data_IF_677045436675
#
_entry.id   IF_677045436675
#
_cell.length_a   1.000
_cell.length_b   1.000
_cell.length_c   1.000
_cell.angle_alpha   90.00
_cell.angle_beta   90.00
_cell.angle_gamma   90.00
#
_symmetry.space_group_name_H-M   'P 1'
#
loop_
_entity.id
_entity.type
_entity.pdbx_description
1 polymer ?
#
# COMPACT_ATOMS: atom_id res chain seq x y z
N UNK A 1 -23.56 9.42 -9.35
CA UNK A 1 -21.93 9.75 -9.22
C UNK A 1 -21.29 8.75 -7.85
N UNK A 2 -19.80 8.27 -7.97
CA UNK A 2 -19.37 7.33 -7.26
C UNK A 2 -18.96 7.90 -5.79
N UNK A 3 -18.83 9.40 -5.96
CA UNK A 3 -18.91 10.22 -4.71
C UNK A 3 -19.85 10.06 -3.39
N UNK A 4 -21.17 9.71 -3.97
CA UNK A 4 -22.12 9.56 -3.10
C UNK A 4 -22.14 8.41 -1.82
N UNK A 5 -21.41 7.63 -2.04
CA UNK A 5 -20.71 6.93 -1.08
C UNK A 5 -19.81 7.06 0.50
N UNK A 6 -19.55 8.57 -0.20
CA UNK A 6 -18.60 9.12 0.89
C UNK A 6 -19.03 10.50 1.73
N UNK A 7 -18.41 9.62 3.14
CA UNK A 7 -19.37 10.98 3.90
C UNK A 7 -18.26 12.24 4.00
N UNK A 8 -17.06 11.83 4.11
CA UNK A 8 -16.25 13.19 3.80
C UNK A 8 -14.82 12.81 3.38
N UNK A 9 -14.01 13.76 2.76
CA UNK A 9 -12.65 13.85 2.12
C UNK A 9 -11.96 13.50 3.54
N UNK A 10 -10.86 12.23 3.52
CA UNK A 10 -9.67 12.17 4.78
C UNK A 10 -8.57 13.24 3.91
N UNK A 11 -8.17 12.77 2.90
CA UNK A 11 -6.91 13.06 2.06
C UNK A 11 -7.27 13.75 0.73
N UNK A 12 -7.39 15.49 0.45
CA UNK A 12 -7.85 15.59 -0.82
C UNK A 12 -6.40 15.10 -1.80
N UNK A 13 -6.68 15.35 -3.53
CA UNK A 13 -5.30 14.90 -4.70
C UNK A 13 -4.11 15.77 -4.19
N UNK A 14 -4.24 17.12 -3.20
CA UNK A 14 -3.07 17.94 -3.48
C UNK A 14 -2.81 17.41 -1.61
N UNK A 15 -3.24 17.08 -1.14
CA UNK A 15 -2.51 16.06 0.25
C UNK A 15 -1.34 15.05 -0.13
N UNK A 16 -2.55 14.43 -1.18
CA UNK A 16 -1.51 13.42 -1.88
C UNK A 16 -0.54 13.82 -2.07
N UNK A 17 -0.76 13.99 -3.24
CA UNK A 17 0.56 14.48 -4.04
C UNK A 17 1.70 15.23 -2.85
N UNK A 18 1.27 15.83 -1.74
CA UNK A 18 2.47 16.38 -0.94
C UNK A 18 3.04 15.65 -0.59
N UNK A 19 2.28 14.30 0.31
CA UNK A 19 2.81 13.00 0.63
C UNK A 19 3.93 12.66 -0.76
N UNK A 20 3.53 11.85 -2.33
CA UNK A 20 4.35 12.23 -2.75
C UNK A 20 6.04 12.59 -3.20
N UNK A 21 5.47 13.88 -3.06
CA UNK A 21 6.42 14.66 -3.27
C UNK A 21 7.36 14.53 -1.92
N UNK A 22 7.01 14.83 -0.56
CA UNK A 22 7.91 14.20 0.59
C UNK A 22 8.79 13.25 0.42
N UNK A 23 7.82 12.03 0.42
CA UNK A 23 8.33 10.73 0.20
C UNK A 23 9.24 10.78 -0.71
N UNK A 24 9.21 11.26 -1.73
CA UNK A 24 9.81 10.82 -3.19
C UNK A 24 11.24 11.61 -3.00
N UNK A 25 10.80 12.45 -2.22
CA UNK A 25 12.59 13.32 -1.99
C UNK A 25 13.26 12.46 -1.08
N UNK A 26 12.75 11.76 0.18
CA UNK A 26 13.45 10.93 0.79
C UNK A 26 13.77 9.80 0.48
N UNK A 27 13.15 9.32 -0.33
CA UNK A 27 13.47 7.80 -1.54
C UNK A 27 14.74 7.86 -2.12
N UNK A 28 14.56 8.98 -2.74
CA UNK A 28 15.82 9.90 -3.64
C UNK A 28 17.10 9.98 -3.18
N UNK A 29 16.83 10.32 -2.01
CA UNK A 29 18.50 10.41 -1.09
C UNK A 29 18.77 9.42 -0.33
N UNK A 30 17.88 8.44 -0.26
CA UNK A 30 18.22 6.82 0.44
C UNK A 30 18.54 6.07 -0.23
N UNK A 31 17.89 6.12 -1.75
CA UNK A 31 18.65 5.08 -2.40
C UNK A 31 19.61 5.63 -3.55
N UNK A 32 20.16 6.63 -3.21
CA UNK A 32 21.11 7.38 -4.18
C UNK A 32 22.44 5.68 -4.62
N UNK A 33 22.44 6.07 -6.15
CA UNK A 33 23.34 5.06 -6.46
C UNK A 33 23.26 3.64 -6.32
N UNK A 34 21.79 3.21 -6.05
CA UNK A 34 21.44 2.18 -5.37
C UNK A 34 20.66 0.72 -6.29
N UNK A 35 20.07 1.74 -7.14
CA UNK A 35 19.22 1.24 -8.28
C UNK A 35 18.30 0.40 -7.73
N UNK A 36 17.65 0.62 -6.84
CA UNK A 36 16.37 -0.13 -6.18
C UNK A 36 15.10 -1.31 -7.52
N UNK A 37 14.75 -2.08 -7.06
CA UNK A 37 13.40 -2.94 -7.46
C UNK A 37 12.44 -2.56 -6.62
N UNK A 38 11.68 -1.58 -7.53
CA UNK A 38 10.29 -0.73 -6.37
C UNK A 38 9.26 -1.89 -6.92
N UNK A 39 8.76 -2.37 -5.91
CA UNK A 39 7.57 -3.57 -5.92
C UNK A 39 6.09 -2.93 -5.42
N UNK A 40 5.78 -3.03 -6.85
CA UNK A 40 3.87 -2.44 -5.93
C UNK A 40 3.13 -3.69 -5.60
N UNK A 41 2.39 -3.75 -4.30
CA UNK A 41 1.67 -4.33 -4.00
C UNK A 41 0.06 -4.10 -4.71
N UNK A 42 -0.01 -4.92 -5.61
CA UNK A 42 -1.56 -5.17 -6.21
C UNK A 42 -2.21 -5.52 -5.64
N UNK A 43 -3.17 -5.03 -5.62
CA UNK A 43 -3.99 -3.97 -6.84
C UNK A 43 -3.81 -2.50 -6.35
N UNK A 44 -3.93 -2.35 -4.63
CA UNK A 44 -4.20 -1.49 -3.76
C UNK A 44 -3.58 -0.32 -4.55
N UNK A 45 -2.05 -0.54 -4.46
CA UNK A 45 -1.01 0.53 -4.28
C UNK A 45 -0.50 1.20 -5.83
N UNK A 46 -1.61 0.60 -6.89
CA UNK A 46 -1.49 1.33 -8.19
C UNK A 46 -1.59 2.49 -8.52
N UNK A 47 -1.96 3.72 -7.88
CA UNK A 47 -2.18 4.84 -8.28
C UNK A 47 -0.89 5.96 -7.05
N UNK A 48 -0.97 4.98 -5.75
CA UNK A 48 -0.08 5.57 -5.52
C UNK A 48 1.42 5.32 -5.77
N UNK A 49 1.95 4.13 -5.88
CA UNK A 49 3.25 3.63 -6.63
C UNK A 49 3.58 4.73 -8.37
N UNK A 50 2.26 5.13 -8.66
CA UNK A 50 2.67 5.61 -10.26
C UNK A 50 2.88 7.03 -9.85
N UNK A 51 2.35 7.46 -8.86
CA UNK A 51 2.55 9.13 -8.79
C UNK A 51 3.87 9.28 -7.83
N UNK A 52 4.26 8.22 -6.78
CA UNK A 52 5.12 7.79 -5.85
C UNK A 52 6.81 8.32 -6.63
N UNK A 53 6.79 7.24 -7.77
CA UNK A 53 7.66 6.68 -8.20
C UNK A 53 8.38 8.04 -9.54
N UNK A 54 6.88 8.79 -9.89
CA UNK A 54 7.61 10.16 -10.33
C UNK A 54 8.12 10.70 -9.69
N UNK A 55 8.27 10.83 -8.38
CA UNK A 55 8.91 11.86 -7.45
C UNK A 55 10.03 11.68 -7.31
N UNK A 56 10.68 9.88 -7.75
CA UNK A 56 11.93 9.81 -7.19
C UNK A 56 12.90 10.04 -8.52
N UNK A 57 13.58 10.83 -7.96
CA UNK A 57 15.19 11.28 -9.11
C UNK A 57 16.50 9.96 -8.56
N UNK A 58 15.31 8.85 -9.16
CA UNK A 58 16.89 7.59 -8.72
C UNK A 58 16.44 6.57 -10.05
N UNK A 59 17.48 6.01 -10.80
CA UNK A 59 16.97 4.94 -11.55
C UNK A 59 16.70 3.62 -10.63
N UNK A 60 15.97 3.05 -10.80
CA UNK A 60 15.19 1.97 -10.38
C UNK A 60 14.22 0.67 -11.71
N UNK A 61 13.70 0.36 -11.35
CA UNK A 61 13.48 -1.26 -11.84
C UNK A 61 11.62 -1.25 -11.30
N UNK A 62 10.45 -1.35 -11.90
CA UNK A 62 9.15 -1.79 -11.49
C UNK A 62 9.04 -3.72 -11.44
N UNK A 63 8.94 -3.76 -10.32
CA UNK A 63 7.85 -4.97 -10.52
C UNK A 63 6.75 -5.22 -9.52
N UNK A 64 6.11 -6.19 -9.50
CA UNK A 64 4.68 -6.17 -8.79
C UNK A 64 4.36 -7.60 -8.14
N UNK A 65 3.76 -7.45 -7.05
CA UNK A 65 3.58 -8.53 -6.41
C UNK A 65 2.24 -8.63 -5.76
N UNK A 66 1.24 -9.98 -5.64
CA UNK A 66 -0.16 -9.55 -5.35
C UNK A 66 0.02 -10.46 -4.20
N UNK A 67 -0.55 -10.69 -3.48
CA UNK A 67 -1.12 -11.49 -2.23
C UNK A 67 -2.09 -10.94 -2.19
N UNK A 68 -3.01 -12.48 -1.65
CA UNK A 68 -4.50 -12.46 -1.02
C UNK A 68 -4.57 -12.94 0.56
N UNK A 69 -4.95 -12.45 1.48
CA UNK A 69 -5.06 -13.49 2.51
C UNK A 69 -6.63 -14.28 2.34
N UNK A 70 -6.15 -15.26 2.86
CA UNK A 70 -7.30 -16.49 3.25
C UNK A 70 -8.60 -15.93 4.10
N UNK A 71 -9.32 -16.50 3.44
CA UNK A 71 -10.75 -15.75 4.96
C UNK A 71 -11.93 -15.44 4.12
N UNK A 72 -12.68 -16.06 4.87
CA UNK A 72 -14.17 -15.75 4.25
C UNK A 72 -14.98 -13.73 5.22
N UNK A 73 -14.87 -13.03 4.35
CA UNK A 73 -15.24 -11.60 4.47
C UNK A 73 -14.07 -10.92 5.28
N UNK A 74 -14.71 -10.07 6.42
CA UNK A 74 -14.02 -8.60 6.59
C UNK A 74 -12.57 -9.08 7.99
N UNK A 75 -12.88 -10.36 8.20
CA UNK A 75 -11.41 -11.01 9.30
C UNK A 75 -10.40 -11.85 8.61
N UNK A 76 -9.24 -11.02 8.42
CA UNK A 76 -7.97 -12.18 7.66
C UNK A 76 -7.88 -13.36 8.65
N UNK A 77 -7.55 -14.45 8.46
CA UNK A 77 -7.10 -15.50 8.67
C UNK A 77 -5.75 -15.65 9.11
N UNK A 78 -5.12 -14.30 8.82
CA UNK A 78 -3.82 -14.59 9.20
C UNK A 78 -2.86 -15.70 8.11
N UNK A 79 -3.62 -15.69 7.30
CA UNK A 79 -2.53 -17.07 6.30
C UNK A 79 -2.36 -15.98 4.48
N UNK A 80 -1.38 -15.54 4.31
CA UNK A 80 -1.65 -15.14 2.97
C UNK A 80 -0.65 -15.75 1.77
N UNK A 81 -1.49 -15.59 0.74
CA UNK A 81 -0.90 -16.50 -0.35
C UNK A 81 -0.62 -15.50 -1.53
N UNK A 82 0.33 -16.07 -2.15
CA UNK A 82 0.78 -15.24 -3.58
C UNK A 82 0.22 -15.26 -4.77
N UNK A 83 -1.07 -14.70 -5.36
CA UNK A 83 -1.32 -14.58 -6.91
C UNK A 83 -0.33 -14.74 -7.87
N UNK A 84 0.28 -13.86 -7.44
CA UNK A 84 1.10 -13.25 -9.03
C UNK A 84 2.54 -12.79 -7.89
N UNK A 85 3.61 -13.79 -8.92
CA UNK A 85 5.19 -13.48 -7.93
C UNK A 85 5.55 -11.89 -9.24
N UNK A 86 6.89 -12.13 -8.16
CA UNK A 86 7.38 -10.77 -8.69
C UNK A 86 8.37 -11.83 -10.19
N UNK A 87 8.71 -11.21 -11.10
CA UNK A 87 9.51 -11.56 -12.32
C UNK A 87 10.44 -10.83 -12.50
N UNK A 88 11.32 -10.05 -11.91
CA UNK A 88 12.55 -9.85 -11.63
C UNK A 88 13.35 -10.44 -10.31
N UNK A 89 14.56 -10.95 -10.63
CA UNK A 89 15.62 -11.43 -9.71
C UNK A 89 16.02 -10.46 -9.07
N UNK A 90 15.26 -10.55 -7.65
CA UNK A 90 16.34 -9.53 -6.35
C UNK A 90 17.25 -10.26 -5.74
N UNK A 91 18.05 -11.03 -6.37
CA UNK A 91 19.24 -11.32 -5.44
C UNK A 91 20.61 -10.38 -5.18
N UNK A 92 21.06 -10.16 -3.89
CA UNK A 92 21.91 -8.88 -3.93
C UNK A 92 21.22 -7.52 -3.98
N UNK A 93 19.84 -7.48 -4.18
CA UNK A 93 19.04 -6.04 -4.41
C UNK A 93 18.45 -5.77 -3.46
N UNK A 94 18.67 -3.52 -3.25
CA UNK A 94 17.68 -3.41 -2.28
C UNK A 94 16.49 -2.89 -3.40
N UNK A 95 15.04 -3.71 -2.54
CA UNK A 95 13.88 -3.75 -2.74
C UNK A 95 13.30 -2.82 -1.48
N UNK A 96 12.35 -1.80 -2.40
CA UNK A 96 11.29 -1.23 -1.89
C UNK A 96 9.78 -1.55 -2.31
N UNK A 97 8.93 -2.25 -0.99
CA UNK A 97 7.88 -2.67 -1.55
C UNK A 97 6.87 -1.10 -1.01
N UNK A 98 5.97 -0.58 -2.41
CA UNK A 98 4.93 0.32 -2.21
C UNK A 98 4.10 -0.36 -1.65
N UNK A 99 2.99 0.13 -0.77
CA UNK A 99 1.91 -0.13 -0.23
C UNK A 99 1.07 1.23 -0.07
N UNK A 100 -0.22 0.62 -0.37
CA UNK A 100 -1.24 1.68 -0.25
C UNK A 100 -2.02 2.00 1.45
N UNK A 101 -2.18 0.73 2.19
CA UNK A 101 -2.45 1.17 3.74
C UNK A 101 -1.49 -0.16 4.51
N UNK A 102 -0.86 0.21 5.26
CA UNK A 102 -0.35 -1.22 6.44
C UNK A 102 -1.43 -0.91 7.75
N UNK A 103 -2.19 -2.04 7.97
CA UNK A 103 -2.92 -2.76 8.47
C UNK A 103 -2.38 -3.25 10.14
N UNK A 104 -3.15 -4.41 9.98
CA UNK A 104 -2.53 -5.78 10.81
C UNK A 104 -0.55 -6.03 11.24
N UNK A 105 -0.41 -5.71 9.64
CA UNK A 105 1.09 -5.88 9.57
C UNK A 105 1.60 -7.18 8.73
N UNK A 106 0.64 -8.00 8.83
CA UNK A 106 0.52 -10.08 8.36
C UNK A 106 1.13 -9.42 6.58
N UNK A 107 0.28 -8.72 5.68
CA UNK A 107 0.83 -8.68 4.62
C UNK A 107 1.64 -8.19 4.43
N UNK A 108 2.01 -7.28 4.92
CA UNK A 108 3.59 -6.56 4.88
C UNK A 108 4.74 -7.78 5.42
N UNK A 109 4.99 -8.33 6.45
CA UNK A 109 5.77 -9.21 7.16
C UNK A 109 5.86 -10.52 6.43
N UNK A 110 4.63 -10.58 5.60
CA UNK A 110 4.59 -11.61 4.71
C UNK A 110 5.46 -11.01 3.07
N UNK A 111 5.35 -10.58 2.31
CA UNK A 111 5.96 -9.62 1.81
C UNK A 111 7.82 -9.77 1.56
N UNK A 112 8.01 -9.49 2.73
CA UNK A 112 8.96 -8.83 3.27
C UNK A 112 9.68 -10.29 3.67
N UNK A 113 9.38 -11.13 4.47
CA UNK A 113 9.99 -12.47 4.46
C UNK A 113 10.12 -13.33 2.69
N UNK A 114 9.15 -13.23 2.17
CA UNK A 114 9.57 -13.57 0.66
C UNK A 114 10.26 -13.26 -0.27
N UNK A 115 10.81 -11.53 -0.02
CA UNK A 115 11.72 -11.01 -0.83
C UNK A 115 13.17 -11.51 -0.15
N UNK A 116 12.68 -11.44 0.81
CA UNK A 116 14.32 -11.98 1.80
C UNK A 116 14.85 -13.54 1.63
N UNK A 117 13.85 -14.23 1.41
CA UNK A 117 13.81 -15.32 0.94
C UNK A 117 14.24 -15.21 -0.88
N UNK A 118 13.93 -14.82 -0.95
CA UNK A 118 14.52 -14.61 -2.61
C UNK A 118 16.13 -14.28 -2.61
N UNK A 119 16.68 -13.79 -1.80
CA UNK A 119 17.90 -13.66 -1.75
C UNK A 119 18.17 -11.80 -1.78
N UNK A 120 17.48 -10.73 -1.12
CA UNK A 120 17.38 -9.64 -1.22
C UNK A 120 18.22 -9.03 -0.58
N UNK A 121 18.98 -7.96 -1.02
CA UNK A 121 19.88 -7.41 0.05
C UNK A 121 19.43 -6.88 1.04
N UNK A 122 18.27 -6.28 0.96
CA UNK A 122 17.48 -5.21 2.25
C UNK A 122 16.13 -5.16 1.02
N UNK A 123 14.93 -5.13 2.12
CA UNK A 123 13.71 -5.19 2.27
C UNK A 123 12.95 -4.01 2.87
N UNK A 124 12.72 -2.99 2.15
CA UNK A 124 12.00 -2.00 2.98
C UNK A 124 10.65 -1.79 2.55
N UNK A 125 9.26 -0.92 3.43
CA UNK A 125 8.11 -0.46 2.50
C UNK A 125 8.16 1.23 3.12
N UNK A 126 7.04 1.20 1.72
CA UNK A 126 6.55 2.60 2.15
C UNK A 126 5.57 2.72 1.28
N UNK A 127 4.32 2.60 2.32
CA UNK A 127 3.17 3.29 2.65
C UNK A 127 2.31 4.13 2.80
N UNK A 128 1.41 4.59 1.46
CA UNK A 128 0.31 5.72 1.56
C UNK A 128 -0.15 5.98 2.94
N UNK A 129 -0.80 5.21 3.58
CA UNK A 129 -1.13 5.03 4.93
C UNK A 129 -0.77 4.04 5.44
N UNK A 130 -0.88 4.84 7.13
CA UNK A 130 -0.24 3.83 8.42
C UNK A 130 -1.66 3.45 9.86
N UNK A 131 -2.17 2.71 9.36
CA UNK A 131 -3.18 2.21 10.45
C UNK A 131 -2.46 1.28 11.50
N UNK A 132 -1.70 2.47 12.04
CA UNK A 132 -0.04 1.73 13.50
C UNK A 132 -1.78 1.02 14.43
N UNK A 133 -2.99 1.64 14.49
CA UNK A 133 -4.06 1.24 15.49
C UNK A 133 -4.28 -0.21 15.48
N UNK A 134 -4.14 -0.84 13.95
CA UNK A 134 -4.52 -2.32 13.93
C UNK A 134 -3.59 -2.89 13.82
N UNK A 135 -2.30 -3.01 13.99
CA UNK A 135 -1.08 -3.49 13.92
C UNK A 135 -1.64 -4.81 15.11
N UNK A 136 -0.97 -5.87 14.43
CA UNK A 136 -1.16 -6.82 15.67
C UNK A 136 0.11 -7.83 16.07
N UNK A 137 1.35 -7.38 14.67
CA UNK A 137 2.78 -8.02 14.85
C UNK A 137 3.56 -7.06 14.78
N UNK A 138 4.33 -7.39 15.13
CA UNK A 138 6.06 -6.44 14.99
C UNK A 138 6.68 -6.51 13.73
N UNK A 139 6.25 -5.29 13.08
CA UNK A 139 7.00 -5.35 11.41
C UNK A 139 7.31 -3.71 11.41
N UNK A 140 8.49 -3.58 10.56
CA UNK A 140 9.01 -2.21 10.47
C UNK A 140 7.83 -1.57 9.31
N UNK A 141 7.29 -0.34 9.37
CA UNK A 141 7.15 0.31 8.29
C UNK A 141 8.52 1.62 8.20
N UNK A 142 8.92 1.34 7.32
CA UNK A 142 10.06 2.73 7.55
C UNK A 142 9.93 4.22 6.60
N UNK A 143 8.73 3.98 5.55
CA UNK A 143 8.07 5.33 5.16
C UNK A 143 6.49 5.19 4.54
N UNK A 144 6.03 5.90 5.40
CA UNK A 144 4.64 6.40 5.14
C UNK A 144 4.06 7.65 5.11
N UNK A 145 3.44 7.96 4.19
CA UNK A 145 2.48 9.16 3.87
C UNK A 145 1.74 9.87 5.48
N UNK A 146 0.85 9.58 5.73
CA UNK A 146 0.39 9.54 6.95
C UNK A 146 -0.17 8.74 7.94
N UNK A 147 -0.60 8.51 8.90
CA UNK A 147 -1.15 7.72 10.03
C UNK A 147 -2.60 8.37 9.95
N UNK A 148 -3.53 7.03 10.03
CA UNK A 148 -4.89 6.58 9.67
C UNK A 148 -5.44 6.66 11.15
N UNK A 149 -6.86 6.83 11.23
CA UNK A 149 -7.45 6.16 12.24
C UNK A 149 -7.84 5.02 11.95
N UNK A 150 -9.26 4.70 13.06
CA UNK A 150 -9.94 3.22 12.76
C UNK A 150 -11.28 3.36 11.64
N UNK A 151 -10.95 4.85 10.75
CA UNK A 151 -12.36 5.19 9.55
C UNK A 151 -11.95 4.11 8.55
N UNK A 152 -13.31 3.67 8.01
CA UNK A 152 -13.28 3.41 6.78
C UNK A 152 -12.88 3.67 5.52
N UNK A 153 -11.93 3.93 4.81
CA UNK A 153 -11.16 4.59 3.85
C UNK A 153 -11.34 4.08 2.54
N UNK A 154 -11.60 4.48 1.31
CA UNK A 154 -11.68 4.08 0.14
C UNK A 154 -10.87 5.13 -0.58
N UNK A 155 -10.98 5.03 -1.93
CA UNK A 155 -10.55 5.58 -3.03
C UNK A 155 -8.78 5.63 -3.36
N UNK A 156 -8.18 6.32 -4.18
CA UNK A 156 -6.83 6.38 -4.50
C UNK A 156 -6.06 5.39 -4.29
N UNK A 157 -6.80 3.86 -4.92
CA UNK A 157 -6.05 2.53 -4.93
C UNK A 157 -7.24 1.58 -3.88
N UNK A 158 -7.50 2.31 -2.36
CA UNK A 158 -8.45 1.56 -1.58
C UNK A 158 -9.49 1.44 -1.96
N UNK A 159 -10.47 0.20 -1.86
CA UNK A 159 -11.10 -0.75 -2.15
C UNK A 159 -12.38 -1.17 -1.41
N UNK A 160 -13.54 -0.82 -1.64
CA UNK A 160 -14.77 -1.67 -0.88
C UNK A 160 -15.60 -2.59 -2.02
N UNK A 161 -15.73 -3.46 -1.45
CA UNK A 161 -15.97 -4.65 -2.39
C UNK A 161 -15.09 -4.66 -4.05
N UNK A 162 -14.04 -4.19 -3.75
CA UNK A 162 -12.97 -4.57 -5.09
C UNK A 162 -13.65 -2.92 -5.93
N UNK A 163 -13.91 -2.25 -5.63
CA UNK A 163 -14.64 -1.17 -5.94
C UNK A 163 -14.15 0.23 -5.85
N UNK A 164 -14.27 1.49 -6.43
CA UNK A 164 -13.94 2.86 -5.80
C UNK A 164 -12.64 3.17 -5.39
N UNK A 165 -11.82 2.42 -6.42
CA UNK A 165 -10.37 2.41 -6.50
C UNK A 165 -9.91 3.68 -6.97
N UNK A 166 -10.76 4.07 -8.15
CA UNK A 166 -10.51 4.89 -9.04
C UNK A 166 -10.74 6.61 -8.18
N UNK A 167 -11.55 7.02 -7.31
CA UNK A 167 -11.49 8.28 -6.64
C UNK A 167 -10.37 8.25 -6.08
N UNK A 168 -10.05 9.84 -6.60
CA UNK A 168 -8.98 10.82 -6.80
C UNK A 168 -8.35 11.38 -5.48
N UNK A 169 -9.06 10.87 -4.12
CA UNK A 169 -8.86 11.01 -3.47
C UNK A 169 -8.95 9.75 -2.54
N UNK A 170 -8.37 10.16 -0.84
CA UNK A 170 -8.92 9.03 0.14
C UNK A 170 -10.25 9.88 0.78
N UNK A 171 -11.25 8.67 0.93
CA UNK A 171 -12.46 9.54 1.68
C UNK A 171 -13.18 8.44 2.47
N UNK A 172 -13.98 8.94 3.73
CA UNK A 172 -14.45 7.60 4.83
C UNK A 172 -15.80 7.35 4.24
N UNK A 173 -15.57 6.28 3.90
CA UNK A 173 -17.18 5.64 3.65
C UNK A 173 -18.19 6.22 4.57
N UNK A 174 -19.66 6.04 4.04
CA UNK A 174 -20.77 6.74 4.59
C UNK A 174 -21.47 5.02 5.56
N UNK A 175 -21.11 5.23 7.24
CA UNK A 175 -21.52 4.19 8.43
C UNK A 175 -23.02 3.53 7.07
N UNK A 176 -23.88 4.42 6.93
CA UNK A 176 -25.10 3.30 6.23
C UNK A 176 -24.76 2.29 4.63
N UNK A 177 -23.56 2.66 4.21
CA UNK A 177 -23.24 1.80 3.20
C UNK A 177 -22.68 0.39 3.33
N UNK A 178 -21.65 0.97 4.28
CA UNK A 178 -21.43 -0.40 5.42
C UNK A 178 -22.25 -1.59 5.59
N UNK A 179 -23.16 -0.66 6.62
CA UNK A 179 -24.42 -1.57 7.51
C UNK A 179 -25.37 -2.02 6.28
N UNK A 180 -25.33 -1.67 4.95
CA UNK A 180 -26.35 -2.16 3.87
C UNK A 180 -25.64 -3.33 3.64
N UNK A 181 -24.06 -3.76 2.99
CA UNK A 181 -23.44 -4.24 2.51
C UNK A 181 -23.39 -5.74 3.98
N UNK A 182 -23.05 -5.33 5.02
CA UNK A 182 -23.26 -6.29 6.15
C UNK A 182 -24.39 -6.72 6.38
N UNK A 183 -25.52 -6.54 5.68
CA UNK A 183 -26.41 -7.11 6.38
C UNK A 183 -27.15 -8.01 4.85
N UNK A 184 -26.25 -8.48 4.26
CA UNK A 184 -26.52 -9.12 3.02
C UNK A 184 -25.76 -10.27 2.83
#
# INVERSE_FOLDING_TARGET
NIDQIIDHKLFTEDDIHEMCVRLGKQLTEDYAGKKPVVVGALKGAIYFLTDLTRQMDVAHQLDFLDVSSYGDGFESTGKVKIVSDLVTDVKDRDVLIVEDIVDTGLTLKFMKEHIMARGAKSVKCCAMLNKEARRTIDVELEYYGSKVGNEFVVGYGLDFLNMYRNLPYVGVLKPEVIQHYANK
#
